data_IF_940843532089
#
_entry.id   IF_940843532089
#
_cell.length_a   1.000
_cell.length_b   1.000
_cell.length_c   1.000
_cell.angle_alpha   90.00
_cell.angle_beta   90.00
_cell.angle_gamma   90.00
#
_symmetry.space_group_name_H-M   'P 1'
#
loop_
_entity.id
_entity.type
_entity.pdbx_description
1 polymer ?
#
# COMPACT_ATOMS: atom_id res chain seq x y z
N UNK A 1 -53.63 -12.29 12.98
CA UNK A 1 -54.21 -12.19 11.68
C UNK A 1 -53.80 -11.08 10.53
N UNK A 2 -53.24 -10.92 9.41
CA UNK A 2 -53.09 -11.80 8.42
C UNK A 2 -51.73 -11.83 7.44
N UNK A 3 -51.20 -12.43 7.27
CA UNK A 3 -50.49 -13.14 6.08
C UNK A 3 -50.31 -12.13 4.41
N UNK A 4 -49.18 -12.07 4.14
CA UNK A 4 -48.70 -11.56 2.97
C UNK A 4 -49.71 -12.43 1.49
N UNK A 5 -48.94 -12.43 0.43
CA UNK A 5 -48.08 -11.41 -0.31
C UNK A 5 -48.39 -11.12 -1.81
N UNK A 6 -47.40 -10.69 -2.54
CA UNK A 6 -47.39 -10.68 -3.99
C UNK A 6 -46.35 -10.56 -4.69
N UNK A 7 -45.86 -11.87 -5.19
CA UNK A 7 -44.66 -12.37 -6.04
C UNK A 7 -45.31 -12.03 -7.68
N UNK A 8 -44.53 -11.70 -8.55
CA UNK A 8 -44.67 -11.98 -9.97
C UNK A 8 -45.34 -11.03 -10.52
N UNK A 9 -44.86 -10.24 -11.48
CA UNK A 9 -43.50 -10.05 -12.62
C UNK A 9 -44.03 -9.43 -13.71
N UNK A 10 -43.35 -8.70 -14.18
CA UNK A 10 -42.89 -7.95 -15.69
C UNK A 10 -41.57 -7.75 -15.96
N UNK A 11 -40.97 -8.87 -16.67
CA UNK A 11 -39.91 -8.34 -17.55
C UNK A 11 -38.74 -7.55 -17.83
N UNK A 12 -37.48 -8.25 -17.37
CA UNK A 12 -36.42 -8.58 -18.51
C UNK A 12 -36.87 -7.49 -19.62
N UNK A 13 -36.34 -6.64 -19.08
CA UNK A 13 -35.72 -5.40 -19.96
C UNK A 13 -33.97 -5.88 -19.57
N UNK A 14 -33.65 -6.96 -20.14
CA UNK A 14 -32.08 -7.37 -20.10
C UNK A 14 -31.75 -6.58 -21.66
N UNK A 15 -31.59 -5.32 -21.37
CA UNK A 15 -30.79 -4.44 -22.46
C UNK A 15 -29.52 -4.92 -21.81
N UNK A 16 -28.90 -5.50 -22.42
CA UNK A 16 -27.12 -5.23 -22.95
C UNK A 16 -26.95 -4.31 -23.32
N UNK A 17 -26.36 -3.39 -21.13
CA UNK A 17 -25.45 -2.77 -21.46
C UNK A 17 -24.42 -3.62 -21.34
N UNK A 18 -23.72 -4.66 -22.53
CA UNK A 18 -22.37 -4.49 -22.11
C UNK A 18 -21.34 -4.01 -21.68
N UNK A 19 -21.26 -4.82 -20.34
CA UNK A 19 -19.98 -4.71 -19.56
C UNK A 19 -18.83 -4.82 -20.10
N UNK A 20 -18.49 -3.79 -20.94
CA UNK A 20 -17.33 -3.43 -21.57
C UNK A 20 -16.84 -2.80 -20.65
N UNK A 21 -16.07 -4.43 -20.25
CA UNK A 21 -14.61 -3.74 -19.32
C UNK A 21 -13.91 -2.98 -20.21
N UNK A 22 -14.33 -1.29 -19.77
CA UNK A 22 -13.71 0.07 -20.45
C UNK A 22 -12.09 -0.17 -20.52
N UNK A 23 -11.70 -0.54 -21.82
CA UNK A 23 -10.36 -1.01 -22.17
C UNK A 23 -9.26 0.28 -21.41
N UNK A 24 -8.06 -0.33 -20.76
CA UNK A 24 -7.28 0.58 -20.31
C UNK A 24 -6.87 1.72 -21.96
N UNK A 25 -7.54 1.66 -22.78
CA UNK A 25 -7.03 2.61 -23.91
C UNK A 25 -8.27 3.25 -24.08
N UNK A 26 -9.60 2.86 -23.27
CA UNK A 26 -10.88 3.97 -23.97
C UNK A 26 -10.88 4.98 -23.14
N UNK A 27 -10.14 4.73 -21.27
CA UNK A 27 -9.98 5.45 -20.59
C UNK A 27 -9.17 6.76 -20.62
N UNK A 28 -8.40 7.56 -21.41
CA UNK A 28 -7.87 8.56 -22.08
C UNK A 28 -6.78 8.49 -22.78
N UNK A 29 -5.94 9.59 -23.35
CA UNK A 29 -5.17 9.63 -24.28
C UNK A 29 -4.44 8.23 -24.77
N UNK A 30 -4.06 8.85 -26.10
CA UNK A 30 -3.57 7.56 -26.71
C UNK A 30 -1.85 7.89 -26.29
N UNK A 31 -1.18 6.38 -25.96
CA UNK A 31 0.22 6.70 -25.25
C UNK A 31 0.67 5.07 -25.01
N UNK A 32 1.65 4.56 -23.98
CA UNK A 32 2.23 3.32 -23.37
C UNK A 32 2.17 3.54 -22.22
N UNK A 33 1.79 2.63 -21.49
CA UNK A 33 1.49 2.29 -20.19
C UNK A 33 1.58 1.02 -19.52
N UNK A 34 2.29 1.15 -18.73
CA UNK A 34 3.11 -0.60 -18.09
C UNK A 34 1.40 -1.32 -17.70
N UNK A 35 1.63 -2.70 -17.34
CA UNK A 35 0.85 -3.01 -17.11
C UNK A 35 1.30 -3.67 -16.15
N UNK A 36 0.16 -3.80 -14.94
CA UNK A 36 0.70 -3.53 -13.29
C UNK A 36 1.45 -5.01 -12.90
N UNK A 37 1.86 -6.39 -13.54
CA UNK A 37 2.81 -6.99 -13.92
C UNK A 37 4.10 -6.86 -13.73
N UNK A 38 4.28 -5.28 -14.83
CA UNK A 38 5.42 -4.55 -15.49
C UNK A 38 6.69 -5.76 -16.11
N UNK A 39 5.55 -6.62 -16.54
CA UNK A 39 6.06 -7.79 -17.65
C UNK A 39 6.07 -7.18 -19.05
N UNK A 40 5.53 -6.49 -19.32
CA UNK A 40 4.92 -5.70 -20.26
C UNK A 40 4.29 -4.42 -20.68
N UNK A 41 3.34 -3.46 -21.46
CA UNK A 41 2.87 -2.15 -21.29
C UNK A 41 1.61 -2.50 -22.92
N UNK A 42 0.77 -2.05 -22.19
CA UNK A 42 -0.45 -1.49 -22.89
C UNK A 42 0.13 0.19 -24.06
N UNK A 43 -0.41 -0.18 -25.25
CA UNK A 43 -0.54 0.49 -26.42
C UNK A 43 -1.30 0.75 -26.52
N UNK A 44 -1.40 1.96 -26.77
CA UNK A 44 -2.65 2.78 -27.06
C UNK A 44 -2.64 3.55 -28.12
N UNK A 45 -2.95 3.05 -29.22
CA UNK A 45 -2.66 4.01 -30.87
C UNK A 45 -4.16 4.64 -30.98
N UNK A 46 -4.27 5.84 -31.10
CA UNK A 46 -5.70 5.97 -31.96
C UNK A 46 -4.92 6.02 -33.64
N UNK A 47 -6.50 5.24 -34.09
CA UNK A 47 -6.31 5.21 -35.61
C UNK A 47 -6.97 6.18 -36.47
N UNK A 48 -6.78 6.79 -37.13
CA UNK A 48 -7.11 7.85 -38.10
C UNK A 48 -8.52 7.28 -38.81
N UNK A 49 -8.15 6.10 -39.36
CA UNK A 49 -9.21 5.97 -40.42
C UNK A 49 -10.17 5.35 -39.76
N UNK A 50 -10.07 4.47 -38.74
CA UNK A 50 -11.37 4.11 -37.91
C UNK A 50 -11.82 5.01 -36.95
N UNK A 51 -11.66 6.12 -36.80
CA UNK A 51 -11.93 6.67 -35.90
C UNK A 51 -11.66 6.43 -34.30
N UNK A 52 -10.93 5.07 -33.88
CA UNK A 52 -11.05 4.30 -32.71
C UNK A 52 -9.91 4.13 -32.04
N UNK A 53 -9.68 3.77 -30.91
CA UNK A 53 -8.65 3.63 -30.11
C UNK A 53 -8.34 1.92 -30.55
N UNK A 54 -6.91 1.99 -30.75
CA UNK A 54 -6.35 -0.19 -30.79
C UNK A 54 -5.84 0.04 -29.84
N UNK A 55 -5.49 -0.57 -28.84
CA UNK A 55 -4.73 -1.54 -27.50
C UNK A 55 -4.39 -2.94 -28.17
N UNK A 56 -3.02 -2.50 -27.97
CA UNK A 56 -2.02 -3.71 -28.47
C UNK A 56 -1.26 -4.22 -26.63
N UNK A 57 -1.21 -5.17 -26.52
CA UNK A 57 0.10 -5.46 -25.58
C UNK A 57 1.23 -6.12 -26.01
N UNK A 58 2.45 -5.14 -25.34
CA UNK A 58 3.64 -5.59 -25.54
C UNK A 58 3.96 -6.36 -24.46
N UNK A 59 4.77 -7.79 -25.15
CA UNK A 59 5.36 -8.37 -23.64
C UNK A 59 6.84 -7.62 -23.45
N UNK A 60 7.42 -7.34 -22.80
CA UNK A 60 8.90 -6.99 -22.45
C UNK A 60 9.75 -8.43 -22.51
N UNK A 61 10.98 -7.94 -23.50
CA UNK A 61 12.15 -9.03 -23.20
C UNK A 61 11.84 -8.81 -21.83
N UNK A 62 13.12 -10.76 -21.81
CA UNK A 62 13.72 -11.35 -21.02
C UNK A 62 14.64 -10.59 -19.92
N UNK A 63 14.71 -9.79 -18.91
CA UNK A 63 15.40 -9.55 -17.65
C UNK A 63 14.92 -8.00 -17.59
N UNK A 64 13.78 -7.32 -18.78
CA UNK A 64 13.97 -5.90 -18.77
C UNK A 64 12.07 -6.01 -17.86
N UNK A 65 11.71 -4.40 -17.62
CA UNK A 65 10.40 -4.70 -17.47
C UNK A 65 9.89 -3.04 -17.75
N UNK A 66 8.73 -3.04 -17.81
CA UNK A 66 8.38 -1.58 -18.09
C UNK A 66 8.26 -0.37 -16.88
N UNK A 67 8.89 0.75 -17.64
CA UNK A 67 9.64 1.49 -16.50
C UNK A 67 8.76 2.42 -15.98
N UNK A 68 8.04 3.09 -16.71
CA UNK A 68 7.06 4.54 -16.72
C UNK A 68 6.32 4.26 -15.38
N UNK A 69 5.93 3.03 -14.42
CA UNK A 69 4.97 2.93 -13.42
C UNK A 69 3.77 2.83 -13.81
N UNK A 70 2.62 3.15 -12.86
CA UNK A 70 1.49 3.33 -13.37
C UNK A 70 0.96 4.75 -13.99
N UNK A 71 2.18 5.40 -14.63
CA UNK A 71 1.64 6.96 -15.39
C UNK A 71 2.01 6.94 -16.76
N UNK A 72 1.39 7.53 -17.89
CA UNK A 72 2.01 7.54 -19.35
C UNK A 72 3.65 7.65 -19.85
N UNK A 73 4.27 6.34 -20.21
CA UNK A 73 5.47 6.60 -20.77
C UNK A 73 5.45 7.87 -21.57
N UNK A 74 6.95 8.25 -21.07
CA UNK A 74 7.32 9.32 -21.78
C UNK A 74 8.60 8.96 -23.39
N UNK A 75 8.80 7.44 -23.09
CA UNK A 75 9.67 6.91 -23.97
C UNK A 75 8.94 6.09 -24.62
N UNK A 76 9.73 5.92 -25.88
CA UNK A 76 9.06 4.88 -27.25
C UNK A 76 8.80 3.10 -26.74
N UNK A 77 10.58 3.07 -26.04
CA UNK A 77 10.83 2.09 -25.64
C UNK A 77 10.86 1.96 -23.91
N UNK A 78 9.45 1.53 -23.44
CA UNK A 78 9.38 1.74 -22.06
C UNK A 78 9.91 0.33 -21.37
N UNK A 79 10.41 -0.81 -21.87
CA UNK A 79 11.14 -1.82 -21.26
C UNK A 79 12.60 -1.40 -20.81
N UNK A 80 12.63 -1.45 -19.76
CA UNK A 80 14.27 -1.79 -19.26
C UNK A 80 14.60 -2.56 -17.75
N UNK A 81 16.15 -2.71 -18.01
CA UNK A 81 16.78 -3.16 -16.61
C UNK A 81 16.22 -3.38 -15.43
N UNK A 82 15.84 -4.31 -15.26
CA UNK A 82 14.68 -4.15 -13.49
C UNK A 82 16.02 -4.50 -12.64
N UNK A 83 15.70 -3.82 -11.10
CA UNK A 83 16.59 -4.29 -9.80
C UNK A 83 14.82 -4.46 -8.95
N UNK A 84 15.42 -6.12 -8.57
CA UNK A 84 14.55 -5.82 -7.73
C UNK A 84 14.18 -5.40 -5.92
N UNK A 85 13.37 -4.98 -5.70
CA UNK A 85 13.44 -4.48 -4.18
C UNK A 85 14.20 -5.77 -3.35
N UNK A 86 14.98 -5.42 -2.23
CA UNK A 86 15.54 -5.92 -1.45
C UNK A 86 14.65 -7.16 -0.41
N UNK A 87 14.58 -8.25 -0.41
CA UNK A 87 13.85 -9.38 0.32
C UNK A 87 13.53 -8.91 2.01
N UNK A 88 13.24 -7.95 2.29
CA UNK A 88 12.89 -7.76 3.74
C UNK A 88 12.64 -9.12 4.82
N UNK A 89 13.60 -8.85 6.05
CA UNK A 89 13.60 -10.23 6.91
C UNK A 89 11.52 -10.63 7.26
N UNK A 90 11.72 -11.99 7.45
CA UNK A 90 10.33 -12.05 7.79
C UNK A 90 9.57 -11.72 9.63
N UNK A 91 10.40 -11.63 10.28
CA UNK A 91 10.50 -11.95 11.39
C UNK A 91 11.46 -10.33 11.90
N UNK A 92 11.08 -9.46 12.79
CA UNK A 92 11.19 -8.33 13.38
C UNK A 92 11.06 -7.36 14.36
N UNK A 93 11.51 -6.20 14.79
CA UNK A 93 10.51 -5.06 15.62
C UNK A 93 10.95 -3.97 14.54
N UNK A 94 10.28 -3.48 14.45
CA UNK A 94 10.56 -1.48 13.82
C UNK A 94 9.87 -0.71 14.65
N UNK A 95 10.55 0.50 14.60
CA UNK A 95 9.98 1.65 15.40
C UNK A 95 9.70 3.05 14.45
N UNK A 96 8.88 3.40 14.38
CA UNK A 96 8.65 4.77 12.91
C UNK A 96 7.64 5.52 13.62
N UNK A 97 7.78 7.19 13.44
CA UNK A 97 7.42 8.29 13.67
C UNK A 97 6.39 8.47 12.27
N UNK A 98 5.27 8.56 12.34
CA UNK A 98 4.56 9.11 11.06
C UNK A 98 4.10 10.47 11.35
N UNK A 99 4.31 11.21 10.19
CA UNK A 99 3.83 12.61 9.93
C UNK A 99 3.04 12.43 9.23
N UNK A 100 1.60 13.14 9.59
CA UNK A 100 -0.17 12.55 8.53
C UNK A 100 -0.44 14.20 8.14
N UNK A 101 0.12 14.73 6.90
CA UNK A 101 -0.33 16.59 6.85
C UNK A 101 -1.53 16.16 5.57
N UNK A 102 -2.63 16.25 6.10
CA UNK A 102 -3.55 16.82 5.44
C UNK A 102 -4.03 18.17 4.90
N UNK A 103 -3.83 18.62 3.69
CA UNK A 103 -3.74 20.01 3.16
C UNK A 103 -5.69 19.78 2.21
N UNK A 104 -6.39 20.98 2.78
CA UNK A 104 -7.59 21.67 2.06
C UNK A 104 -7.55 22.66 2.01
N UNK A 105 -8.46 23.67 1.14
CA UNK A 105 -8.68 24.95 0.83
C UNK A 105 -8.46 25.61 2.27
N UNK A 106 -9.34 25.25 3.02
CA UNK A 106 -8.88 25.25 4.75
C UNK A 106 -7.84 25.47 5.53
N UNK A 107 -6.47 24.80 4.43
CA UNK A 107 -5.00 24.94 5.43
C UNK A 107 -4.89 23.53 5.28
N UNK A 108 -3.58 23.63 5.99
CA UNK A 108 -2.53 22.43 6.11
C UNK A 108 -2.72 21.70 7.40
N UNK A 109 -3.37 20.41 7.42
CA UNK A 109 -3.40 20.32 9.10
C UNK A 109 -2.13 19.03 8.86
N UNK A 110 -1.13 19.03 10.31
CA UNK A 110 -0.61 18.08 10.04
C UNK A 110 -0.99 16.96 11.73
N UNK A 111 -0.99 15.71 11.60
CA UNK A 111 -0.63 14.78 12.80
C UNK A 111 0.39 14.06 12.76
N UNK A 112 0.80 13.75 14.10
CA UNK A 112 2.01 13.18 14.58
C UNK A 112 1.28 12.22 15.41
N UNK A 113 2.43 10.74 15.00
CA UNK A 113 1.88 9.19 15.55
C UNK A 113 3.48 8.79 15.84
N UNK A 114 3.57 7.67 16.73
CA UNK A 114 4.28 7.14 16.97
C UNK A 114 3.91 5.48 16.68
N UNK A 115 4.68 4.97 16.51
CA UNK A 115 4.40 3.20 15.97
C UNK A 115 5.59 2.54 16.58
N UNK A 116 5.32 1.33 17.14
CA UNK A 116 6.19 -0.01 17.32
C UNK A 116 5.52 -0.98 16.66
N UNK A 117 5.97 -2.06 16.03
CA UNK A 117 5.37 -2.87 15.41
C UNK A 117 6.45 -4.34 15.77
N UNK A 118 6.09 -5.13 16.48
CA UNK A 118 6.24 -6.55 16.49
C UNK A 118 6.25 -7.76 15.83
N UNK A 119 6.92 -8.44 14.51
CA UNK A 119 6.88 -9.35 14.21
C UNK A 119 7.39 -10.50 13.99
N UNK A 120 6.25 -11.72 14.69
CA UNK A 120 7.54 -13.26 14.55
C UNK A 120 6.41 -14.19 13.44
N UNK A 121 7.14 -13.99 12.61
CA UNK A 121 6.25 -15.10 11.51
C UNK A 121 6.53 -16.12 11.80
N UNK A 122 7.37 -16.87 12.72
CA UNK A 122 7.90 -18.17 12.66
C UNK A 122 6.29 -18.88 13.40
N UNK A 123 6.08 -17.73 14.97
CA UNK A 123 5.25 -18.28 15.91
C UNK A 123 3.70 -17.77 15.41
N UNK A 124 3.53 -16.74 14.11
CA UNK A 124 2.59 -15.84 13.13
C UNK A 124 1.66 -15.20 14.63
N UNK A 125 2.86 -14.69 15.60
CA UNK A 125 2.35 -14.02 16.27
C UNK A 125 2.61 -12.55 15.52
N UNK A 126 1.98 -11.28 16.11
CA UNK A 126 1.91 -9.85 15.57
C UNK A 126 1.34 -8.97 16.61
N UNK A 127 2.42 -7.89 17.13
CA UNK A 127 1.92 -6.53 18.03
C UNK A 127 2.25 -5.33 17.08
N UNK A 128 1.24 -4.62 17.49
CA UNK A 128 1.02 -3.44 16.39
C UNK A 128 0.75 -2.13 18.05
N UNK A 129 1.76 -1.41 18.35
CA UNK A 129 1.87 -0.35 19.29
C UNK A 129 1.65 1.12 18.30
N UNK A 130 -0.03 1.81 19.08
CA UNK A 130 0.16 3.17 17.85
C UNK A 130 -0.52 4.08 19.39
N UNK A 131 0.64 5.01 19.40
CA UNK A 131 0.46 6.58 20.30
C UNK A 131 0.10 7.73 19.02
N UNK A 132 -0.94 7.86 18.93
CA UNK A 132 -1.95 8.86 17.93
C UNK A 132 -1.53 10.38 18.77
N UNK A 133 -1.47 11.36 18.38
CA UNK A 133 -1.05 12.82 19.24
C UNK A 133 -2.72 13.15 18.81
N UNK A 134 -3.28 14.04 20.60
CA UNK A 134 -5.15 14.22 20.30
C UNK A 134 -5.92 13.42 20.10
N UNK A 135 -5.46 12.44 20.80
CA UNK A 135 -6.88 11.06 21.13
C UNK A 135 -6.66 10.77 22.43
N UNK A 136 -8.03 10.40 22.62
CA UNK A 136 -8.40 9.99 24.08
C UNK A 136 -8.58 8.59 24.13
N UNK A 137 -8.50 7.30 24.51
CA UNK A 137 -6.74 7.38 25.04
C UNK A 137 -5.72 7.59 24.26
N UNK A 138 -4.57 8.18 24.45
CA UNK A 138 -3.93 8.43 23.65
C UNK A 138 -2.89 7.41 23.04
N UNK A 139 -2.97 6.37 23.48
CA UNK A 139 -2.43 4.90 23.26
C UNK A 139 -3.27 3.48 23.18
N UNK A 140 -3.08 2.90 22.14
CA UNK A 140 -3.85 1.29 21.98
C UNK A 140 -3.15 0.44 21.26
N UNK A 141 -3.21 -0.52 21.37
CA UNK A 141 -2.20 -1.94 20.65
C UNK A 141 -3.01 -2.68 20.32
N UNK A 142 -2.98 -3.19 18.93
CA UNK A 142 -3.31 -5.00 18.35
C UNK A 142 -2.34 -5.26 18.73
N UNK A 143 -3.05 -7.41 19.52
CA UNK A 143 -1.91 -8.58 19.50
C UNK A 143 -2.93 -9.21 18.54
N UNK A 144 -2.04 -10.08 17.42
CA UNK A 144 -2.44 -10.73 16.81
C UNK A 144 -2.10 -12.05 16.67
N UNK A 145 -2.74 -13.27 17.23
CA UNK A 145 -2.12 -14.53 17.51
C UNK A 145 -2.97 -15.42 17.08
N UNK A 146 -2.07 -16.71 16.22
CA UNK A 146 -2.36 -17.86 15.72
C UNK A 146 -3.71 -18.61 16.49
N UNK A 147 -4.92 -19.11 16.07
CA UNK A 147 -5.95 -20.01 16.60
C UNK A 147 -5.44 -20.98 15.72
N UNK A 148 -5.59 -21.12 14.90
CA UNK A 148 -5.10 -22.68 13.91
C UNK A 148 -5.20 -22.13 12.54
N UNK A 149 -4.56 -23.07 11.74
CA UNK A 149 -3.95 -23.16 10.33
C UNK A 149 -5.11 -21.83 9.66
N UNK A 150 -4.40 -20.58 9.31
CA UNK A 150 -4.91 -19.61 8.43
C UNK A 150 -5.82 -18.72 9.68
N UNK A 151 -5.90 -19.20 10.69
CA UNK A 151 -7.03 -18.10 11.30
C UNK A 151 -6.51 -17.49 12.24
N UNK A 152 -6.75 -16.14 12.99
CA UNK A 152 -6.28 -15.57 14.20
C UNK A 152 -6.96 -14.52 14.62
N UNK A 153 -6.68 -14.59 16.05
CA UNK A 153 -7.65 -13.66 17.08
C UNK A 153 -6.79 -12.51 16.94
N UNK A 154 -7.22 -11.32 16.37
CA UNK A 154 -7.00 -9.98 17.19
C UNK A 154 -7.75 -9.37 18.10
N UNK A 155 -6.35 -9.26 19.09
CA UNK A 155 -6.81 -8.55 20.33
C UNK A 155 -6.55 -6.59 20.19
N UNK A 156 -7.84 -5.70 20.10
CA UNK A 156 -7.41 -4.55 20.07
C UNK A 156 -7.51 -3.53 21.52
N UNK A 157 -6.42 -3.55 22.19
CA UNK A 157 -6.35 -3.63 23.68
C UNK A 157 -6.13 -1.83 23.96
N UNK A 158 -7.09 -1.40 24.30
CA UNK A 158 -7.26 -0.13 25.33
C UNK A 158 -6.81 0.38 26.79
N UNK A 159 -5.70 0.18 27.11
CA UNK A 159 -5.19 -0.12 28.62
C UNK A 159 -6.47 1.11 29.50
N UNK A 160 -6.17 2.44 29.04
CA UNK A 160 -6.94 3.02 29.77
C UNK A 160 -7.92 2.67 30.37
N UNK A 161 -9.14 2.86 29.47
CA UNK A 161 -10.69 1.93 29.61
C UNK A 161 -10.71 0.52 30.04
N UNK A 162 -9.44 -0.43 30.14
CA UNK A 162 -9.28 -2.02 30.47
C UNK A 162 -10.17 -2.58 29.07
N UNK A 163 -10.44 -1.91 28.49
CA UNK A 163 -11.03 -2.53 26.89
C UNK A 163 -10.56 -3.31 25.97
N UNK A 164 -11.29 -4.68 26.32
CA UNK A 164 -10.67 -5.52 24.99
C UNK A 164 -11.56 -6.24 23.66
N UNK A 165 -10.91 -5.66 22.60
CA UNK A 165 -12.26 -6.07 21.53
C UNK A 165 -11.60 -7.51 20.87
N UNK A 166 -11.98 -8.29 20.70
CA UNK A 166 -11.68 -9.61 20.06
C UNK A 166 -12.37 -9.89 18.39
N UNK A 167 -11.60 -9.78 17.39
CA UNK A 167 -12.12 -9.97 16.18
C UNK A 167 -11.04 -11.17 15.66
N UNK A 168 -11.86 -11.83 14.27
CA UNK A 168 -10.88 -13.12 13.75
C UNK A 168 -10.86 -12.11 12.26
N UNK A 169 -9.50 -12.95 12.24
CA UNK A 169 -8.78 -12.30 10.89
C UNK A 169 -8.47 -14.04 9.91
N UNK A 170 -8.77 -13.98 9.04
CA UNK A 170 -8.54 -15.24 7.78
C UNK A 170 -6.72 -15.06 7.72
N UNK A 171 -5.85 -13.21 7.53
CA UNK A 171 -4.74 -13.44 6.95
C UNK A 171 -3.92 -12.82 7.73
N UNK A 172 -2.94 -13.48 7.91
CA UNK A 172 -1.59 -12.35 9.11
C UNK A 172 -1.19 -11.35 8.55
N UNK A 173 -1.22 -10.31 9.21
CA UNK A 173 -0.72 -8.95 8.77
C UNK A 173 0.31 -9.35 7.66
N UNK A 174 0.32 -8.54 6.61
CA UNK A 174 1.61 -8.31 6.05
C UNK A 174 2.69 -8.13 6.57
N UNK A 175 4.04 -8.46 6.10
CA UNK A 175 5.29 -7.90 6.20
C UNK A 175 5.78 -5.98 5.97
N UNK A 176 6.11 -5.60 6.64
CA UNK A 176 7.02 -4.50 6.34
C UNK A 176 7.54 -4.72 4.81
N UNK A 177 7.94 -4.35 3.42
CA UNK A 177 8.42 -4.65 2.56
C UNK A 177 8.27 -3.92 1.43
N UNK A 178 9.17 -3.37 0.24
CA UNK A 178 9.20 -2.83 -0.97
C UNK A 178 8.30 -3.98 -1.84
N UNK A 179 7.33 -3.13 -2.33
CA UNK A 179 6.84 -4.17 -2.97
C UNK A 179 7.50 -4.54 -4.29
N UNK A 180 7.17 -5.50 -5.18
CA UNK A 180 8.17 -5.85 -6.28
C UNK A 180 7.84 -4.96 -7.67
N UNK A 181 6.78 -3.94 -7.88
CA UNK A 181 6.44 -2.78 -8.45
C UNK A 181 7.10 -1.84 -8.65
N UNK A 182 8.12 -1.79 -7.38
CA UNK A 182 8.70 -0.56 -7.08
C UNK A 182 10.16 -0.57 -8.11
N UNK A 183 10.25 0.87 -8.69
CA UNK A 183 11.29 0.53 -9.45
C UNK A 183 12.70 1.10 -8.87
N UNK A 184 14.29 1.11 -8.58
CA UNK A 184 15.42 1.81 -8.38
C UNK A 184 14.76 2.91 -9.24
N UNK A 185 15.26 4.02 -7.82
CA UNK A 185 16.05 5.57 -8.19
C UNK A 185 16.81 5.87 -8.22
N UNK A 186 17.63 4.91 -7.81
CA UNK A 186 18.92 5.58 -7.51
C UNK A 186 20.02 5.52 -5.80
N UNK A 187 20.40 6.55 -5.30
CA UNK A 187 20.81 6.41 -3.93
C UNK A 187 20.93 8.23 -3.47
N UNK A 188 20.59 7.85 -1.87
CA UNK A 188 19.93 9.14 -1.46
C UNK A 188 20.53 9.00 0.21
N UNK A 189 20.85 10.38 0.36
CA UNK A 189 21.29 10.39 1.93
C UNK A 189 19.93 10.63 2.51
N UNK A 190 19.62 9.76 3.54
CA UNK A 190 18.55 9.88 4.63
C UNK A 190 18.82 9.91 5.75
N UNK A 191 18.75 10.87 7.22
CA UNK A 191 19.15 10.93 8.31
C UNK A 191 20.19 10.13 8.48
N UNK A 192 21.30 10.34 8.12
CA UNK A 192 22.88 10.12 8.19
C UNK A 192 22.85 8.66 7.68
N UNK A 193 22.19 7.76 6.91
CA UNK A 193 22.52 6.79 6.22
C UNK A 193 22.73 6.90 4.50
N UNK A 194 23.03 6.00 3.73
CA UNK A 194 23.06 6.11 2.42
C UNK A 194 22.11 5.37 2.15
N UNK A 195 20.82 5.52 1.44
CA UNK A 195 19.90 4.41 0.69
C UNK A 195 19.55 4.07 -0.37
N UNK A 196 19.24 3.08 -0.61
CA UNK A 196 18.54 3.04 -2.30
C UNK A 196 17.28 3.48 -2.27
N UNK A 197 16.75 3.97 -3.04
CA UNK A 197 15.64 4.54 -3.26
C UNK A 197 14.36 3.87 -4.30
N UNK A 198 13.45 3.46 -3.73
CA UNK A 198 12.56 3.01 -4.95
C UNK A 198 11.28 3.49 -4.49
N UNK A 199 10.60 3.65 -5.96
CA UNK A 199 9.41 4.63 -6.28
C UNK A 199 8.85 4.09 -7.29
N UNK A 200 7.25 3.95 -6.58
CA UNK A 200 6.00 3.72 -7.46
C UNK A 200 5.33 5.26 -8.06
N UNK A 201 5.26 5.60 -9.04
CA UNK A 201 3.98 6.31 -9.34
C UNK A 201 2.47 5.98 -10.15
N UNK A 202 1.50 6.62 -9.73
CA UNK A 202 0.37 5.70 -10.45
C UNK A 202 -0.77 7.27 -10.08
N UNK A 203 -1.31 7.34 -11.33
CA UNK A 203 -2.45 8.06 -11.90
C UNK A 203 -1.93 8.71 -12.99
N UNK A 204 -2.13 10.21 -13.27
CA UNK A 204 -1.55 11.61 -14.09
C UNK A 204 -1.67 10.86 -15.52
N UNK A 205 -2.91 10.19 -15.38
CA UNK A 205 -3.69 10.14 -17.11
C UNK A 205 -3.73 10.63 -17.58
N UNK A 206 -4.22 11.78 -17.49
CA UNK A 206 -4.58 13.41 -18.18
C UNK A 206 -3.90 14.07 -17.29
N UNK A 207 -3.75 15.60 -17.56
CA UNK A 207 -3.36 16.93 -16.61
C UNK A 207 -4.42 16.76 -15.45
N UNK A 208 -5.64 16.85 -15.59
CA UNK A 208 -6.21 16.70 -14.48
C UNK A 208 -6.24 15.65 -13.55
N UNK A 209 -5.36 14.82 -13.33
CA UNK A 209 -5.45 13.92 -12.39
C UNK A 209 -3.81 13.88 -12.07
N UNK A 210 -3.68 13.71 -10.58
CA UNK A 210 -2.73 14.22 -9.86
C UNK A 210 -2.19 12.87 -9.94
N UNK A 211 -0.40 13.07 -10.12
CA UNK A 211 0.37 11.66 -9.97
C UNK A 211 0.69 11.37 -8.18
N UNK A 212 0.04 10.49 -7.81
CA UNK A 212 0.38 9.55 -6.63
C UNK A 212 1.82 9.17 -6.88
N UNK A 213 2.45 9.40 -5.35
CA UNK A 213 3.84 8.84 -5.72
C UNK A 213 3.95 7.92 -4.13
N UNK A 214 4.80 6.78 -4.40
CA UNK A 214 5.21 6.22 -3.35
C UNK A 214 6.83 5.85 -2.75
N UNK A 215 7.50 6.35 -2.09
CA UNK A 215 8.61 6.40 -1.98
C UNK A 215 9.51 5.54 -1.05
N UNK A 216 10.23 4.42 -1.17
CA UNK A 216 10.78 3.52 0.34
C UNK A 216 12.14 3.73 0.32
N UNK A 217 13.02 4.21 1.00
CA UNK A 217 14.38 4.24 1.37
C UNK A 217 14.63 3.04 1.76
N UNK A 218 15.17 2.38 1.29
CA UNK A 218 16.10 1.08 2.21
C UNK A 218 17.53 1.07 2.57
N UNK A 219 18.33 1.18 3.58
CA UNK A 219 19.61 0.68 3.75
C UNK A 219 20.45 -0.79 3.99
N UNK A 220 21.27 -1.39 4.61
CA UNK A 220 21.56 -3.05 5.29
C UNK A 220 22.29 -2.39 5.72
N UNK A 221 22.06 -3.14 6.61
CA UNK A 221 22.85 -3.50 8.45
C UNK A 221 23.96 -4.11 8.35
N UNK A 222 25.25 -3.51 8.83
CA UNK A 222 26.47 -4.56 9.05
C UNK A 222 26.77 -5.61 8.36
N UNK A 223 25.60 -6.56 8.84
CA UNK A 223 25.42 -7.90 8.45
C UNK A 223 24.91 -7.81 7.37
N UNK A 224 24.59 -6.95 6.61
CA UNK A 224 24.02 -6.80 4.68
C UNK A 224 22.40 -7.44 4.89
N UNK A 225 21.88 -7.49 6.55
CA UNK A 225 20.49 -7.70 6.37
C UNK A 225 19.63 -6.14 6.01
N UNK A 226 18.61 -6.47 4.90
CA UNK A 226 17.81 -4.74 4.40
C UNK A 226 17.36 -4.47 5.44
N UNK A 227 16.92 -2.79 5.47
CA UNK A 227 16.13 -2.49 6.53
C UNK A 227 15.55 -1.63 6.16
N UNK A 228 14.40 -0.94 6.42
CA UNK A 228 13.68 0.35 5.84
C UNK A 228 13.88 1.48 6.57
N UNK A 229 14.21 2.33 6.27
CA UNK A 229 15.20 3.82 6.95
C UNK A 229 13.82 4.73 6.79
N UNK A 230 12.75 4.62 5.65
CA UNK A 230 11.67 5.96 5.55
C UNK A 230 10.51 5.29 4.16
N UNK A 231 9.42 5.81 4.55
CA UNK A 231 8.48 5.55 3.68
C UNK A 231 7.81 6.87 3.74
N UNK A 232 7.68 7.32 2.27
CA UNK A 232 6.67 8.86 2.27
C UNK A 232 5.93 8.27 0.90
N UNK A 233 4.58 8.61 0.90
CA UNK A 233 3.53 8.60 0.13
C UNK A 233 2.91 9.90 0.06
N UNK A 234 2.88 10.66 -1.15
CA UNK A 234 2.18 11.70 -1.75
C UNK A 234 0.72 11.43 -2.51
N UNK A 235 -0.35 11.98 -1.97
CA UNK A 235 -1.75 11.96 -2.64
C UNK A 235 -2.26 12.97 -2.89
N UNK A 236 -1.65 13.72 -3.94
CA UNK A 236 -2.08 15.24 -4.07
C UNK A 236 -3.50 15.77 -4.03
N UNK A 237 -4.39 14.20 -4.41
CA UNK A 237 -5.70 14.59 -4.73
C UNK A 237 -6.20 14.53 -6.15
N UNK A 238 -7.58 14.90 -5.99
CA UNK A 238 -7.79 15.64 -7.71
C UNK A 238 -8.26 17.14 -7.28
N UNK A 239 -8.11 17.35 -8.57
CA UNK A 239 -8.82 19.01 -8.64
C UNK A 239 -10.43 19.17 -8.21
N UNK A 240 -11.20 18.22 -7.94
CA UNK A 240 -12.52 18.38 -7.58
C UNK A 240 -12.38 18.38 -6.33
N UNK A 241 -11.40 17.64 -5.04
CA UNK A 241 -11.63 16.95 -3.62
C UNK A 241 -10.55 18.27 -3.00
N UNK A 242 -9.88 18.87 -3.93
CA UNK A 242 -8.80 19.80 -3.64
C UNK A 242 -8.18 19.48 -2.14
N UNK A 243 -8.03 18.61 -1.75
CA UNK A 243 -7.27 17.84 -0.68
C UNK A 243 -6.49 16.73 -0.82
N UNK A 244 -5.21 17.08 -0.94
CA UNK A 244 -4.47 16.31 -0.48
C UNK A 244 -3.44 15.88 0.66
N UNK A 245 -3.13 14.69 0.53
CA UNK A 245 -2.62 13.82 1.72
C UNK A 245 -1.67 13.24 1.37
N UNK A 246 0.15 13.84 2.56
CA UNK A 246 1.00 13.45 2.17
C UNK A 246 1.23 12.66 4.09
N UNK A 247 1.83 10.96 3.81
CA UNK A 247 2.53 10.85 4.71
C UNK A 247 3.66 10.38 4.40
N UNK A 248 4.40 10.91 5.72
CA UNK A 248 6.09 10.84 5.64
C UNK A 248 6.34 9.82 7.51
N UNK A 249 6.92 8.18 6.90
CA UNK A 249 6.50 7.31 8.18
C UNK A 249 8.97 7.59 8.41
N UNK A 250 9.41 7.20 9.41
CA UNK A 250 10.99 7.36 9.37
C UNK A 250 10.61 6.33 10.31
N UNK A 251 11.62 5.39 9.96
CA UNK A 251 11.70 4.29 11.15
C UNK A 251 13.14 4.24 11.34
N UNK A 252 13.54 5.07 12.81
CA UNK A 252 14.23 4.82 13.92
C UNK A 252 14.90 3.61 14.28
N UNK A 253 14.23 2.65 14.39
CA UNK A 253 14.61 1.41 14.96
C UNK A 253 14.22 0.23 13.64
N UNK A 254 14.81 -0.55 13.16
CA UNK A 254 14.55 -1.76 12.58
C UNK A 254 15.62 -3.36 12.70
N UNK A 255 14.93 -3.51 13.52
CA UNK A 255 15.94 -4.93 14.15
C UNK A 255 15.32 -6.09 13.64
N UNK A 256 16.03 -6.78 12.74
CA UNK A 256 15.81 -8.25 12.19
C UNK A 256 15.77 -8.95 13.26
N UNK A 257 14.85 -10.61 13.60
CA UNK A 257 14.97 -11.83 13.80
C UNK A 257 13.59 -11.56 14.71
N UNK A 258 13.48 -12.50 15.56
CA UNK A 258 12.26 -13.03 16.43
C UNK A 258 12.27 -12.41 18.17
N UNK A 259 11.22 -11.07 17.59
CA UNK A 259 10.76 -10.81 19.39
C UNK A 259 10.66 -11.70 20.44
N UNK A 260 10.55 -11.17 21.57
CA UNK A 260 10.76 -12.06 22.98
C UNK A 260 9.19 -12.53 22.82
N UNK A 261 8.71 -13.12 23.42
CA UNK A 261 7.68 -13.88 23.50
C UNK A 261 6.71 -13.29 24.29
N UNK A 262 7.34 -12.39 25.50
CA UNK A 262 6.42 -11.43 26.58
C UNK A 262 5.84 -10.34 25.56
N UNK A 263 6.45 -9.86 24.85
CA UNK A 263 5.85 -8.89 23.65
C UNK A 263 4.23 -9.06 23.45
N UNK A 264 3.98 -10.78 23.47
CA UNK A 264 2.64 -10.86 22.81
C UNK A 264 2.04 -11.19 23.82
N UNK A 265 2.24 -10.98 24.97
CA UNK A 265 1.44 -11.87 26.40
C UNK A 265 0.49 -10.48 26.32
N UNK A 266 -1.62 -10.86 26.25
CA UNK A 266 -2.39 -10.18 26.62
C UNK A 266 -2.24 -10.28 28.06
N UNK A 267 -3.16 -8.56 28.47
CA UNK A 267 -3.37 -8.67 29.51
C UNK A 267 -4.19 -9.14 30.36
N UNK A 268 -4.52 -9.56 31.72
CA UNK A 268 -4.99 -10.19 32.36
C UNK A 268 -6.53 -9.77 31.99
N UNK A 269 -7.07 -8.44 31.84
CA UNK A 269 -8.23 -8.47 31.36
C UNK A 269 -8.63 -8.83 30.16
N UNK A 270 -8.31 -9.04 28.99
CA UNK A 270 -8.25 -9.57 28.12
C UNK A 270 -8.35 -11.25 27.82
N UNK A 271 -8.06 -11.62 29.10
CA UNK A 271 -8.43 -13.32 29.36
C UNK A 271 -10.07 -13.59 29.92
N UNK A 272 -10.98 -12.52 29.98
CA UNK A 272 -12.03 -12.54 30.39
C UNK A 272 -12.90 -13.15 28.76
#
# INVERSE_FOLDING_TARGET
>A
MSLGPFLLGAAVTLILTSVCSADICDLGPPGRFCLNSLVGYHECIYNRNTSKMEHHIVTCPFGTRCSCMGIPCKTSSPCQKFILPPVMPRSYRAEYNEKKTICSPAGCRPTYSRFAIYRDALNQRYKEIRTISNKNPTYEYDIVLPIRRWKFARYRIVPGTRSCTKTILFRFPPKIQVPAKFSYSGRRYVYGEYTKKWVWMSGGRHSGQGVNVQIWDTAQTIDGTPTVVQYTVNYPGSQMSRTSVKIDRYYYMFKPGVPSSIEFQLPTFCRR
#
